data_IF_267828018692
#
_entry.id   IF_267828018692
#
_cell.length_a   1.000
_cell.length_b   1.000
_cell.length_c   1.000
_cell.angle_alpha   90.00
_cell.angle_beta   90.00
_cell.angle_gamma   90.00
#
_symmetry.space_group_name_H-M   'P 1'
#
loop_
_entity.id
_entity.type
_entity.pdbx_description
1 polymer ?
#
# COMPACT_ATOMS: atom_id res chain seq x y z
N UNK A 1 -33.66 -27.23 28.19
CA UNK A 1 -32.75 -27.20 27.12
C UNK A 1 -31.62 -26.05 26.96
N UNK A 2 -31.13 -25.87 28.08
CA UNK A 2 -30.93 -24.28 28.16
C UNK A 2 -28.81 -24.09 28.24
N UNK A 3 -28.18 -25.37 27.81
CA UNK A 3 -27.07 -25.56 28.19
C UNK A 3 -25.95 -25.70 27.08
N UNK A 4 -26.55 -25.57 25.80
CA UNK A 4 -25.92 -25.81 24.44
C UNK A 4 -25.60 -24.74 23.83
N UNK A 5 -26.42 -23.52 24.23
CA UNK A 5 -26.71 -22.00 23.35
C UNK A 5 -25.30 -21.41 23.58
N UNK A 6 -24.26 -21.51 24.69
CA UNK A 6 -23.76 -20.39 25.14
C UNK A 6 -21.80 -20.89 24.70
N UNK A 7 -21.71 -21.92 24.23
CA UNK A 7 -20.73 -22.58 24.04
C UNK A 7 -20.50 -22.03 22.21
N UNK A 8 -21.40 -22.36 21.40
CA UNK A 8 -21.13 -21.76 20.01
C UNK A 8 -21.11 -20.62 20.06
N UNK A 9 -21.50 -19.68 20.37
CA UNK A 9 -21.62 -18.03 20.96
C UNK A 9 -20.13 -17.97 20.71
N UNK A 10 -19.16 -18.39 21.36
CA UNK A 10 -17.78 -17.77 22.27
C UNK A 10 -16.88 -18.41 20.86
N UNK A 11 -17.10 -19.26 20.40
CA UNK A 11 -16.59 -20.03 19.18
C UNK A 11 -16.71 -19.40 17.84
N UNK A 12 -17.76 -18.47 17.77
CA UNK A 12 -18.55 -17.96 16.60
C UNK A 12 -17.62 -16.18 16.44
N UNK A 13 -17.46 -15.99 18.07
CA UNK A 13 -17.28 -14.58 18.35
C UNK A 13 -15.13 -14.42 18.12
N UNK A 14 -14.96 -15.55 18.81
CA UNK A 14 -13.08 -15.91 18.71
C UNK A 14 -13.00 -16.00 17.23
N UNK A 15 -13.41 -16.91 16.64
CA UNK A 15 -13.39 -17.02 15.06
C UNK A 15 -13.89 -15.92 14.35
N UNK A 16 -14.81 -15.18 14.58
CA UNK A 16 -14.42 -13.52 13.91
C UNK A 16 -13.50 -12.70 14.16
N UNK A 17 -12.71 -12.58 15.21
CA UNK A 17 -11.97 -12.15 16.00
C UNK A 17 -10.94 -12.21 15.63
N UNK A 18 -10.56 -13.46 14.92
CA UNK A 18 -9.20 -14.61 14.41
C UNK A 18 -9.40 -13.67 12.96
N UNK A 19 -10.29 -13.67 12.22
CA UNK A 19 -10.79 -13.50 11.05
C UNK A 19 -10.79 -11.98 10.01
N UNK A 20 -11.14 -10.97 11.21
CA UNK A 20 -10.93 -9.46 11.23
C UNK A 20 -9.08 -9.44 11.51
N UNK A 21 -8.66 -10.26 12.71
CA UNK A 21 -7.19 -9.39 12.66
C UNK A 21 -6.41 -9.72 11.16
N UNK A 22 -6.62 -11.20 10.95
CA UNK A 22 -6.05 -11.86 9.57
C UNK A 22 -6.15 -10.43 8.39
N UNK A 23 -7.76 -9.84 8.58
CA UNK A 23 -7.49 -8.96 7.58
C UNK A 23 -6.41 -7.34 7.77
N UNK A 24 -6.38 -7.02 8.90
CA UNK A 24 -6.21 -6.22 9.43
C UNK A 24 -4.64 -6.47 9.28
N UNK A 25 -4.00 -7.82 9.17
CA UNK A 25 -2.22 -7.83 8.91
C UNK A 25 -2.15 -7.92 7.24
N UNK A 26 -3.50 -8.37 6.42
CA UNK A 26 -3.36 -8.69 4.91
C UNK A 26 -3.34 -7.64 4.09
N UNK A 27 -3.50 -6.24 4.60
CA UNK A 27 -3.89 -4.84 3.75
C UNK A 27 -2.69 -3.93 3.47
N UNK A 28 -0.83 -4.60 3.63
CA UNK A 28 0.24 -3.93 2.86
C UNK A 28 0.88 -4.53 2.37
N UNK A 29 -0.11 -5.24 1.39
CA UNK A 29 0.81 -5.56 -0.18
C UNK A 29 -0.73 -5.99 -1.50
N UNK A 30 -1.65 -5.62 -0.96
CA UNK A 30 -2.83 -6.23 -2.48
C UNK A 30 -2.74 -5.72 -3.56
N UNK A 31 -2.18 -4.54 -3.45
CA UNK A 31 -2.42 -3.70 -4.45
C UNK A 31 -0.89 -3.69 -5.32
N UNK A 32 -0.07 -4.91 -5.71
CA UNK A 32 0.84 -5.00 -6.46
C UNK A 32 0.31 -5.73 -7.64
N UNK A 33 -0.30 -4.65 -8.67
CA UNK A 33 -0.78 -4.84 -10.23
C UNK A 33 -0.33 -3.71 -10.80
N UNK A 34 0.44 -3.75 -12.09
CA UNK A 34 0.80 -2.24 -12.82
C UNK A 34 2.27 -1.60 -12.52
N UNK A 35 2.75 -2.38 -12.10
CA UNK A 35 4.48 -2.17 -12.26
C UNK A 35 5.45 -2.09 -13.21
N UNK A 36 5.01 -3.27 -14.34
CA UNK A 36 5.61 -3.95 -15.73
C UNK A 36 5.82 -2.84 -16.61
N UNK A 37 4.74 -1.79 -17.21
CA UNK A 37 5.48 -0.43 -17.65
C UNK A 37 6.28 0.79 -16.93
N UNK A 38 6.75 0.66 -16.34
CA UNK A 38 7.41 1.65 -15.25
C UNK A 38 8.91 1.26 -15.58
N UNK A 39 9.21 0.22 -15.93
CA UNK A 39 11.12 -0.19 -15.26
C UNK A 39 11.79 0.66 -15.76
N UNK A 40 11.45 1.39 -17.37
CA UNK A 40 12.50 2.57 -18.34
C UNK A 40 12.34 3.58 -17.97
N UNK A 41 10.73 3.85 -16.85
CA UNK A 41 10.91 5.93 -16.91
C UNK A 41 11.90 6.58 -16.21
N UNK A 42 12.19 7.37 -16.72
CA UNK A 42 13.09 8.42 -16.28
C UNK A 42 12.55 9.44 -14.67
N UNK A 43 12.82 10.08 -14.06
CA UNK A 43 12.84 10.55 -12.89
C UNK A 43 11.78 11.62 -13.60
N UNK A 44 11.93 12.21 -14.52
CA UNK A 44 10.79 13.28 -14.81
C UNK A 44 9.42 12.68 -15.17
N UNK A 45 9.37 11.52 -16.21
CA UNK A 45 8.31 10.82 -16.19
C UNK A 45 7.27 10.12 -15.02
N UNK A 46 8.45 9.51 -13.86
CA UNK A 46 8.09 9.33 -12.67
C UNK A 46 7.26 10.27 -12.14
N UNK A 47 7.83 11.40 -11.96
CA UNK A 47 7.55 13.05 -11.21
C UNK A 47 6.00 13.73 -11.93
N UNK A 48 5.97 13.36 -13.46
CA UNK A 48 4.91 14.04 -14.18
C UNK A 48 3.25 12.88 -14.03
N UNK A 49 3.51 11.79 -14.02
CA UNK A 49 2.81 10.36 -13.67
C UNK A 49 1.87 10.75 -12.00
N UNK A 50 3.36 10.97 -10.91
CA UNK A 50 2.73 11.22 -9.90
C UNK A 50 1.98 12.32 -9.25
N UNK A 51 2.23 13.24 -10.31
CA UNK A 51 1.58 14.71 -10.00
C UNK A 51 0.62 14.47 -11.27
N UNK A 52 0.19 14.18 -11.91
CA UNK A 52 -0.84 13.65 -12.81
C UNK A 52 -1.98 12.98 -11.57
N UNK A 53 -1.66 11.67 -10.96
CA UNK A 53 -2.41 10.81 -9.81
C UNK A 53 -2.96 12.22 -9.07
N UNK A 54 -1.60 13.23 -8.20
CA UNK A 54 -2.15 13.63 -7.49
C UNK A 54 -3.13 14.70 -8.22
N UNK A 55 -3.04 15.40 -9.04
CA UNK A 55 -4.33 16.10 -9.61
C UNK A 55 -5.74 15.51 -9.61
N UNK A 56 -5.73 14.21 -10.03
CA UNK A 56 -6.62 14.03 -9.97
C UNK A 56 -7.52 12.96 -8.60
N UNK A 57 -6.94 13.12 -7.21
CA UNK A 57 -7.12 12.92 -6.24
C UNK A 57 -7.17 11.50 -5.95
N UNK A 58 -6.06 10.83 -6.83
CA UNK A 58 -5.53 9.55 -6.51
C UNK A 58 -4.00 9.56 -5.36
N UNK A 59 -4.60 9.82 -4.53
CA UNK A 59 -3.08 10.06 -3.49
C UNK A 59 -2.56 9.02 -3.41
N UNK A 60 -2.88 7.37 -3.47
CA UNK A 60 -2.43 6.06 -3.07
C UNK A 60 -1.44 5.88 -4.12
N UNK A 61 -1.74 5.66 -5.68
CA UNK A 61 -1.43 5.74 -6.47
C UNK A 61 0.16 7.15 -6.84
N UNK A 62 -0.30 8.27 -6.26
CA UNK A 62 0.66 9.32 -6.40
C UNK A 62 1.62 8.97 -5.50
N UNK A 63 1.63 8.32 -4.09
CA UNK A 63 2.91 8.20 -3.35
C UNK A 63 3.49 7.10 -3.65
N UNK A 64 2.52 6.09 -4.37
CA UNK A 64 3.41 4.84 -4.90
C UNK A 64 4.56 5.26 -6.01
N UNK A 65 4.07 6.11 -6.35
CA UNK A 65 4.71 7.02 -7.82
C UNK A 65 6.03 7.43 -7.74
N UNK A 66 5.83 8.30 -6.59
CA UNK A 66 7.18 9.33 -5.69
C UNK A 66 7.88 8.57 -4.97
N UNK A 67 7.18 6.96 -4.25
CA UNK A 67 7.98 6.13 -3.93
C UNK A 67 9.54 5.53 -4.45
N UNK A 68 8.63 5.14 -6.09
CA UNK A 68 9.69 4.50 -7.14
C UNK A 68 10.78 5.42 -7.84
N UNK A 69 10.29 6.74 -7.84
CA UNK A 69 11.11 7.85 -8.22
C UNK A 69 12.30 8.03 -7.06
N UNK A 70 11.81 7.94 -6.27
CA UNK A 70 13.10 8.29 -5.12
C UNK A 70 14.11 7.05 -4.53
N UNK A 71 13.04 5.72 -4.66
CA UNK A 71 14.17 4.52 -4.69
C UNK A 71 15.19 4.16 -5.97
N UNK A 72 14.72 4.85 -7.08
CA UNK A 72 15.54 4.62 -8.36
C UNK A 72 16.36 5.40 -8.55
N UNK A 73 15.87 7.02 -7.91
CA UNK A 73 16.48 8.13 -8.67
C UNK A 73 17.30 8.47 -6.75
N UNK A 74 18.05 8.50 -5.74
CA UNK A 74 18.18 8.23 -4.36
C UNK A 74 19.37 9.72 -4.45
N UNK A 75 19.38 9.70 -5.22
CA UNK A 75 20.83 11.00 -5.62
C UNK A 75 20.06 12.05 -6.49
N UNK A 76 18.81 12.63 -6.38
CA UNK A 76 18.30 13.66 -6.56
C UNK A 76 19.11 15.36 -6.66
N UNK A 77 19.20 15.91 -7.35
CA UNK A 77 19.89 16.99 -6.98
C UNK A 77 20.47 17.99 -5.37
N UNK A 78 19.26 17.25 -4.83
CA UNK A 78 19.38 17.78 -3.21
C UNK A 78 20.03 17.22 -2.74
N UNK A 79 21.02 15.62 -2.80
CA UNK A 79 21.64 14.62 -1.98
C UNK A 79 23.09 14.99 -1.93
N UNK A 80 23.61 16.04 -2.65
CA UNK A 80 24.54 15.92 -3.03
C UNK A 80 25.16 17.20 -2.09
N UNK A 81 24.37 17.95 -1.09
CA UNK A 81 24.72 19.06 -0.21
C UNK A 81 25.24 18.45 1.29
N UNK A 82 25.63 17.22 1.60
CA UNK A 82 26.25 16.82 2.80
C UNK A 82 27.56 16.29 2.58
N UNK A 83 28.20 16.72 1.41
CA UNK A 83 30.23 16.19 1.60
C UNK A 83 30.84 17.14 1.93
#
# INVERSE_FOLDING_TARGET
>A
NAKETGFAMTRSVTALAWLLLALALGGCGLFKDKTESMKDWTAAQYYAAAKEEFDNNNWEAAVKLYEQLESKYPFGRFAQQAQ
#
